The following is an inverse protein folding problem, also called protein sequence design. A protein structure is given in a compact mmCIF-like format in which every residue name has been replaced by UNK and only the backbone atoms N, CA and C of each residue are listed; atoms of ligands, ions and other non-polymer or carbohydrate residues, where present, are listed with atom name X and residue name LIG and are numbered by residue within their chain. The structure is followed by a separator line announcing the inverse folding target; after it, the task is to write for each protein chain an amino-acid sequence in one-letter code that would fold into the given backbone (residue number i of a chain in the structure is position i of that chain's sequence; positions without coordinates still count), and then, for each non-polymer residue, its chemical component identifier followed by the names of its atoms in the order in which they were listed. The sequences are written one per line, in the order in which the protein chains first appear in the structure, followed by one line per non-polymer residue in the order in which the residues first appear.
data_IF_651084269561
#
_entry.id   IF_651084269561
#
_cell.length_a   1.000
_cell.length_b   1.000
_cell.length_c   1.000
_cell.angle_alpha   90.00
_cell.angle_beta   90.00
_cell.angle_gamma   90.00
#
_symmetry.space_group_name_H-M   'P 1'
#
loop_
_entity.id
_entity.type
_entity.pdbx_description
1 polymer ?
#
# COMPACT_ATOMS: atom_id res chain seq x y z
N UNK A 1 -6.30 -10.46 4.81
CA UNK A 1 -5.05 -10.00 4.88
C UNK A 1 -4.40 -10.20 2.73
N UNK A 2 -4.44 -9.00 1.87
CA UNK A 2 -3.82 -9.25 0.72
C UNK A 2 -2.60 -9.32 0.13
N UNK A 3 -2.34 -10.18 -0.62
CA UNK A 3 -0.78 -10.56 -0.96
C UNK A 3 -0.69 -10.53 -2.34
N UNK A 4 0.85 -10.10 -3.05
CA UNK A 4 1.28 -10.32 -4.38
C UNK A 4 2.35 -10.87 -4.32
N UNK A 5 3.12 -11.58 -5.31
CA UNK A 5 4.18 -11.80 -5.20
C UNK A 5 4.78 -11.48 -6.77
N UNK A 6 5.95 -10.84 -7.09
CA UNK A 6 6.88 -10.26 -7.98
C UNK A 6 7.82 -10.67 -8.20
N UNK A 7 8.72 -11.62 -8.84
CA UNK A 7 9.85 -11.51 -8.78
C UNK A 7 10.42 -12.09 -7.23
N UNK A 8 9.94 -13.48 -6.99
CA UNK A 8 9.93 -13.89 -5.55
C UNK A 8 10.11 -12.82 -4.16
N UNK A 9 9.30 -11.56 -4.19
CA UNK A 9 9.36 -10.41 -3.48
C UNK A 9 8.01 -10.25 -3.00
N UNK A 10 7.46 -11.10 -2.08
CA UNK A 10 5.84 -10.63 -1.80
C UNK A 10 5.53 -9.76 -0.55
N UNK A 11 4.35 -8.63 -0.98
CA UNK A 11 4.06 -7.92 -0.34
C UNK A 11 3.09 -7.92 0.21
N UNK A 12 2.59 -8.03 1.27
CA UNK A 12 1.08 -8.28 2.03
C UNK A 12 0.64 -6.54 2.71
N UNK A 13 -0.45 -6.70 2.54
CA UNK A 13 -1.06 -5.28 3.16
C UNK A 13 -2.32 -5.63 4.03
N UNK A 14 -2.07 -5.35 5.28
CA UNK A 14 -3.31 -5.47 6.24
C UNK A 14 -3.73 -4.11 6.48
N UNK A 15 -5.21 -3.18 5.50
CA UNK A 15 -5.73 -2.29 6.22
C UNK A 15 -7.17 -2.24 7.36
N UNK A 16 -6.52 -1.32 7.64
CA UNK A 16 -7.52 -0.96 9.23
C UNK A 16 -8.39 0.31 9.17
N UNK A 17 -9.33 0.23 8.89
CA UNK A 17 -10.27 1.71 9.50
C UNK A 17 -10.20 2.17 10.81
N UNK A 18 -9.94 3.90 10.69
CA UNK A 18 -9.75 4.54 12.24
C UNK A 18 -11.02 5.13 11.96
N UNK A 19 -12.08 4.73 12.88
CA UNK A 19 -13.23 5.32 13.47
C UNK A 19 -12.71 6.76 14.76
N UNK A 20 -11.81 6.83 14.93
CA UNK A 20 -11.52 7.90 16.00
C UNK A 20 -10.96 8.89 15.20
N UNK A 21 -10.57 8.72 14.36
CA UNK A 21 -10.10 9.85 13.00
C UNK A 21 -10.63 10.11 11.69
N UNK A 22 -12.23 9.46 12.06
CA UNK A 22 -12.89 9.56 10.97
C UNK A 22 -13.96 10.09 11.34
N UNK A 23 -14.81 11.37 10.36
CA UNK A 23 -16.20 11.81 10.36
C UNK A 23 -16.96 11.22 9.69
N UNK A 24 -18.26 11.48 9.82
CA UNK A 24 -19.26 11.43 8.95
C UNK A 24 -19.86 12.61 7.94
N UNK A 25 -19.98 13.45 9.33
CA UNK A 25 -20.77 14.43 9.24
C UNK A 25 -19.50 15.28 7.73
N UNK A 26 -18.13 15.23 8.69
CA UNK A 26 -17.22 16.34 7.64
C UNK A 26 -16.97 15.46 6.01
N UNK A 27 -17.56 14.13 6.04
CA UNK A 27 -16.96 13.67 5.27
C UNK A 27 -15.69 12.97 4.73
N UNK A 28 -14.89 12.65 5.96
CA UNK A 28 -13.66 12.13 6.02
C UNK A 28 -13.35 10.76 7.01
N UNK A 29 -12.94 9.93 6.24
CA UNK A 29 -12.58 8.64 6.70
C UNK A 29 -10.85 8.61 6.80
N UNK A 30 -10.47 7.31 7.53
CA UNK A 30 -9.52 7.43 7.63
C UNK A 30 -9.04 5.74 7.61
N UNK A 31 -7.93 5.58 7.21
CA UNK A 31 -7.25 4.20 7.43
C UNK A 31 -5.84 4.09 7.78
N UNK A 32 -5.61 3.22 7.82
CA UNK A 32 -4.06 3.20 8.28
C UNK A 32 -4.13 1.58 7.71
N UNK A 33 -2.69 1.42 6.89
CA UNK A 33 -2.23 0.06 6.15
C UNK A 33 -1.14 -0.56 6.29
N UNK A 34 -0.52 -1.73 6.89
CA UNK A 34 0.55 -2.41 7.57
C UNK A 34 1.20 -2.79 6.17
N UNK A 35 2.27 -2.81 5.69
CA UNK A 35 3.11 -3.31 4.46
C UNK A 35 3.69 -4.71 4.73
N UNK A 36 4.12 -5.55 4.66
CA UNK A 36 5.40 -6.06 4.70
C UNK A 36 5.89 -6.70 3.35
N UNK A 37 7.03 -6.36 2.96
CA UNK A 37 8.00 -6.71 1.82
C UNK A 37 8.88 -7.59 2.57
N UNK A 38 8.68 -9.12 1.79
CA UNK A 38 9.81 -9.87 1.95
C UNK A 38 10.86 -10.31 0.84
N UNK A 39 11.69 -10.36 1.06
CA UNK A 39 12.38 -10.44 -0.10
C UNK A 39 12.69 -12.18 -0.36
N UNK A 40 11.80 -13.38 -0.93
CA UNK A 40 12.48 -14.78 -0.78
C UNK A 40 13.32 -14.99 -1.95
N UNK A 41 13.91 -13.79 -2.79
CA UNK A 41 14.57 -14.44 -3.58
C UNK A 41 15.96 -14.43 -3.34
N UNK A 42 17.11 -14.74 -4.26
CA UNK A 42 18.54 -14.91 -4.22
C UNK A 42 19.76 -14.15 -4.42
N UNK A 43 18.38 -12.13 -4.75
CA UNK A 43 19.41 -11.20 -4.93
C UNK A 43 18.78 -10.27 -3.86
N UNK A 44 19.79 -9.62 -3.33
CA UNK A 44 19.57 -8.41 -2.89
C UNK A 44 19.13 -7.00 -3.82
N UNK A 45 17.99 -6.44 -3.22
CA UNK A 45 17.00 -5.32 -3.56
C UNK A 45 17.48 -4.74 -2.63
N UNK A 46 16.93 -3.35 -3.15
CA UNK A 46 16.46 -2.16 -2.68
C UNK A 46 15.08 -1.22 -3.21
N UNK A 47 14.20 -0.96 -2.47
CA UNK A 47 13.19 0.10 -2.69
C UNK A 47 13.43 1.16 -2.75
N UNK A 48 13.37 2.12 -4.01
CA UNK A 48 13.61 3.19 -4.20
C UNK A 48 12.32 4.10 -4.55
N UNK A 49 11.58 3.92 -4.89
CA UNK A 49 10.53 4.64 -5.19
C UNK A 49 8.98 3.72 -5.05
N UNK A 50 8.21 4.57 -4.87
CA UNK A 50 6.43 4.19 -4.37
C UNK A 50 5.76 4.64 -5.48
N UNK A 51 4.90 4.09 -5.83
CA UNK A 51 3.83 4.70 -6.94
C UNK A 51 2.21 4.35 -6.47
N UNK A 52 1.47 4.94 -6.05
CA UNK A 52 0.14 5.00 -5.43
C UNK A 52 -0.95 5.33 -6.18
N UNK A 53 -2.13 4.30 -6.70
CA UNK A 53 -3.28 4.88 -7.43
C UNK A 53 -3.99 4.39 -6.67
N UNK A 54 -5.01 5.97 -5.52
CA UNK A 54 -5.94 5.59 -4.92
C UNK A 54 -7.17 5.67 -5.33
N UNK A 55 -8.24 5.20 -5.17
CA UNK A 55 -9.92 5.43 -5.75
C UNK A 55 -10.82 5.16 -4.98
N UNK A 56 -11.60 6.52 -5.02
CA UNK A 56 -12.68 6.49 -3.75
C UNK A 56 -14.29 6.06 -4.12
N UNK A 57 -15.25 6.03 -3.79
CA UNK A 57 -16.39 5.41 -4.01
C UNK A 57 -16.93 5.74 -5.11
N UNK A 58 -16.97 7.04 -5.44
CA UNK A 58 -16.91 8.19 -6.71
C UNK A 58 -16.56 7.75 -7.83
N UNK A 59 -15.39 7.05 -7.53
CA UNK A 59 -14.54 6.64 -9.30
C UNK A 59 -13.51 7.91 -9.31
N UNK A 60 -13.18 8.64 -8.35
CA UNK A 60 -11.93 9.65 -8.44
C UNK A 60 -11.04 9.55 -8.09
N UNK A 61 -9.89 9.37 -9.03
CA UNK A 61 -8.54 8.73 -8.98
C UNK A 61 -7.69 10.04 -8.40
N UNK A 62 -6.43 9.76 -7.65
CA UNK A 62 -5.80 9.92 -6.97
C UNK A 62 -3.99 9.51 -7.14
N UNK A 63 -3.33 9.79 -7.67
CA UNK A 63 -2.10 9.19 -7.92
C UNK A 63 -0.71 10.14 -6.81
N UNK A 64 0.00 9.27 -6.51
CA UNK A 64 0.94 9.80 -5.44
C UNK A 64 2.22 9.15 -6.15
N UNK A 65 3.48 9.71 -5.99
CA UNK A 65 4.45 9.07 -6.61
C UNK A 65 5.77 9.98 -5.45
N UNK A 66 6.49 9.26 -5.38
CA UNK A 66 7.43 9.58 -4.08
C UNK A 66 8.96 8.65 -4.21
N UNK A 67 9.56 9.03 -2.95
CA UNK A 67 11.02 8.12 -3.33
C UNK A 67 10.66 7.33 -1.86
N UNK A 68 11.16 5.76 -1.94
CA UNK A 68 10.97 5.47 -0.65
C UNK A 68 9.75 5.10 0.08
N UNK A 69 9.35 4.62 1.34
CA UNK A 69 8.10 4.67 2.24
C UNK A 69 8.92 4.80 3.45
N UNK A 70 7.99 5.85 4.27
CA UNK A 70 8.02 6.44 5.36
C UNK A 70 9.70 6.65 5.68
N UNK A 71 9.72 7.55 4.85
CA UNK A 71 10.98 8.03 4.53
C UNK A 71 12.39 7.42 4.51
N UNK A 72 11.92 6.22 4.12
CA UNK A 72 13.39 4.59 3.77
C UNK A 72 13.07 4.40 2.59
N UNK A 73 14.63 3.29 2.31
CA UNK A 73 14.67 3.12 1.16
C UNK A 73 15.30 1.36 1.34
N UNK A 74 14.65 0.81 1.74
CA UNK A 74 15.05 -0.31 2.58
C UNK A 74 16.34 -1.49 1.68
N UNK A 75 16.90 -1.59 2.29
CA UNK A 75 17.86 -2.61 1.33
C UNK A 75 17.16 -4.49 2.18
N UNK A 76 16.95 -4.74 0.95
CA UNK A 76 16.87 -6.04 1.89
C UNK A 76 17.75 -7.49 1.26
N UNK A 77 18.44 -7.75 1.95
CA UNK A 77 19.07 -9.33 0.96
C UNK A 77 17.77 -10.48 1.27
N UNK A 78 18.37 -11.88 0.54
CA UNK A 78 17.55 -12.88 0.42
C UNK A 78 17.13 -12.72 2.01
N UNK A 79 16.07 -13.60 2.68
CA UNK A 79 14.88 -13.71 3.23
C UNK A 79 14.77 -12.27 4.31
N UNK A 80 15.43 -11.43 3.83
CA UNK A 80 15.11 -10.31 4.83
C UNK A 80 13.75 -9.44 4.41
N UNK A 81 12.69 -9.04 5.59
CA UNK A 81 11.85 -8.40 4.93
C UNK A 81 11.77 -6.91 6.23
N UNK A 82 10.81 -5.97 5.57
CA UNK A 82 10.48 -4.69 5.76
C UNK A 82 9.23 -4.46 6.18
N UNK A 83 8.69 -4.09 7.15
CA UNK A 83 7.30 -3.60 7.76
C UNK A 83 7.03 -2.73 7.62
N UNK A 84 6.10 -1.60 7.53
CA UNK A 84 5.92 -0.21 7.85
C UNK A 84 4.20 -0.14 7.61
N UNK A 85 3.57 0.67 8.79
CA UNK A 85 2.36 1.52 8.38
C UNK A 85 2.60 2.74 7.97
N UNK A 86 1.29 3.13 7.17
CA UNK A 86 1.22 4.57 6.58
C UNK A 86 -0.40 4.52 6.99
N UNK A 87 -0.66 5.86 6.41
CA UNK A 87 -2.08 6.03 6.61
C UNK A 87 -2.87 6.79 5.11
N UNK A 88 -3.89 6.64 4.78
CA UNK A 88 -4.83 7.60 3.96
C UNK A 88 -6.09 7.61 4.38
N UNK A 89 -6.07 9.25 3.64
CA UNK A 89 -7.35 9.45 3.48
C UNK A 89 -8.20 8.89 2.65
N UNK A 90 -10.18 9.13 2.84
CA UNK A 90 -10.57 9.31 1.37
C UNK A 90 -11.95 10.21 1.99
N UNK A 91 -12.55 10.86 1.05
CA UNK A 91 -13.78 11.95 1.38
C UNK A 91 -14.93 10.75 1.17
N UNK A 92 -14.71 9.72 0.71
CA UNK A 92 -16.08 8.73 1.20
C UNK A 92 -15.94 7.79 1.95
N UNK A 93 -16.63 6.66 2.31
CA UNK A 93 -16.76 5.94 3.47
C UNK A 93 -16.05 4.34 2.82
N UNK A 94 -15.73 4.37 1.40
CA UNK A 94 -15.39 3.26 0.89
C UNK A 94 -14.21 3.73 -0.18
N UNK A 95 -13.45 2.68 -1.01
CA UNK A 95 -12.37 2.87 -1.62
C UNK A 95 -11.86 1.46 -1.92
N UNK A 96 -10.71 2.15 -2.48
CA UNK A 96 -9.70 0.90 -2.98
C UNK A 96 -8.35 1.87 -3.25
N UNK A 97 -6.92 1.20 -2.92
CA UNK A 97 -5.69 1.39 -3.09
C UNK A 97 -5.15 0.41 -4.19
N UNK A 98 -4.25 0.85 -5.03
CA UNK A 98 -3.34 0.01 -5.78
C UNK A 98 -1.83 0.63 -5.92
N UNK A 99 -0.80 -0.21 -6.14
CA UNK A 99 0.48 0.78 -6.50
C UNK A 99 1.34 -0.28 -6.61
N UNK A 100 2.52 0.07 -7.00
CA UNK A 100 3.88 -0.56 -7.04
C UNK A 100 4.88 -0.20 -7.20
N UNK A 101 6.58 -0.79 -6.11
CA UNK A 101 7.63 -0.34 -6.28
C UNK A 101 8.49 -0.23 -6.98
N UNK A 102 9.17 0.57 -7.53
CA UNK A 102 10.45 0.40 -8.19
C UNK A 102 11.43 -0.25 -7.20
N UNK A 103 11.90 -1.28 -7.70
CA UNK A 103 13.20 -1.52 -7.22
C UNK A 103 14.49 -1.31 -8.24
N UNK A 104 15.49 -1.83 -7.18
CA UNK A 104 17.13 -2.27 -8.25
C UNK A 104 17.90 -3.40 -6.86
N UNK A 105 18.32 -4.07 -8.12
CA UNK A 105 19.08 -5.21 -7.82
C UNK A 105 20.28 -4.84 -7.44
N UNK A 106 20.71 -5.85 -6.90
CA UNK A 106 22.66 -5.42 -6.34
C UNK A 106 23.26 -5.38 -7.66
N UNK A 107 22.73 -6.13 -9.05
CA UNK A 107 23.26 -6.03 -10.44
C UNK A 107 22.99 -4.85 -10.61
N UNK A 108 21.76 -3.96 -9.93
CA UNK A 108 21.66 -2.07 -11.01
C UNK A 108 20.24 -2.91 -11.82
N UNK A 109 20.10 -3.73 -11.90
CA UNK A 109 18.91 -4.18 -12.66
C UNK A 109 17.55 -3.21 -12.06
N UNK A 110 16.44 -2.39 -12.95
CA UNK A 110 15.41 -1.98 -12.48
C UNK A 110 14.61 -3.06 -12.68
N UNK A 111 13.60 -3.16 -11.77
CA UNK A 111 12.33 -3.65 -11.72
C UNK A 111 10.98 -2.97 -11.28
N UNK A 112 10.03 -2.99 -11.40
CA UNK A 112 8.87 -2.89 -10.56
C UNK A 112 8.11 -4.19 -9.96
N UNK A 113 7.71 -4.14 -8.80
CA UNK A 113 6.68 -5.12 -7.94
C UNK A 113 5.37 -4.40 -7.73
N UNK A 114 4.49 -5.03 -7.96
CA UNK A 114 3.26 -4.88 -7.46
C UNK A 114 2.96 -4.83 -6.12
N UNK A 115 2.39 -3.35 -5.52
CA UNK A 115 1.07 -3.91 -4.10
C UNK A 115 0.04 -4.73 -4.51
N UNK A 116 -0.58 -5.44 -4.06
CA UNK A 116 -2.10 -5.85 -4.26
C UNK A 116 -2.77 -4.91 -3.84
N UNK A 117 -4.04 -5.02 -5.00
CA UNK A 117 -4.88 -3.79 -4.65
C UNK A 117 -6.06 -4.65 -3.27
N UNK A 118 -6.24 -3.19 -2.41
CA UNK A 118 -6.90 -3.84 -1.29
C UNK A 118 -8.14 -2.99 -1.27
N UNK A 119 -8.92 -3.50 -0.40
CA UNK A 119 -9.81 -2.28 -0.36
C UNK A 119 -9.97 -1.46 0.91
N UNK A 120 -10.65 -0.01 0.71
CA UNK A 120 -10.91 0.67 2.39
C UNK A 120 -12.13 0.60 2.21
N UNK A 121 -12.30 -0.13 3.58
CA UNK A 121 -13.89 -0.10 3.98
C UNK A 121 -14.34 0.23 5.27
N UNK A 122 -15.52 0.95 5.41
CA UNK A 122 -15.81 1.33 6.88
C UNK A 122 -17.00 0.75 7.16
N UNK A 123 -17.15 0.97 8.02
CA UNK A 123 -19.14 0.31 8.35
C UNK A 123 -20.15 1.39 8.07
N UNK A 124 -19.83 2.73 7.67
CA UNK A 124 -20.78 3.79 6.55
C UNK A 124 -21.14 3.07 5.55
N UNK A 125 -19.90 2.43 4.75
CA UNK A 125 -20.00 1.75 3.39
C UNK A 125 -20.70 0.51 3.66
N UNK A 126 -20.80 -0.34 4.36
CA UNK A 126 -21.61 -1.78 4.56
C UNK A 126 -22.72 -0.78 4.85
N UNK A 127 -23.75 0.14 5.75
CA UNK A 127 -25.17 0.55 6.02
C UNK A 127 -25.56 0.72 4.58
N UNK A 128 -24.77 1.40 3.61
CA UNK A 128 -25.08 2.43 2.04
C UNK A 128 -26.16 0.83 1.53
N UNK A 129 -24.94 0.19 1.81
CA UNK A 129 -25.29 -1.23 0.67
C UNK A 129 -27.03 -1.88 1.12
N UNK A 130 -26.79 -1.92 2.02
CA UNK A 130 -28.24 -2.74 2.74
C UNK A 130 -29.42 -1.30 2.14
#
# INVERSE_FOLDING_TARGET
MYRAVTRDIEVTVEPNFLPERSSVEKQQYFWSYTIVITNSGRETVQLRTRHWIITDATGRRQEIRGEGVVGEQPVLGPGERFEYTSGVPLPTASGFMTGRYQMVSEGGEKFEIDVPTFSLDSPEAKRVLN
#
